data_IF_111654206420
#
_entry.id   IF_111654206420
#
_cell.length_a   1.000
_cell.length_b   1.000
_cell.length_c   1.000
_cell.angle_alpha   90.00
_cell.angle_beta   90.00
_cell.angle_gamma   90.00
#
_symmetry.space_group_name_H-M   'P 1'
#
loop_
_entity.id
_entity.type
_entity.pdbx_description
1 polymer ?
#
# COMPACT_ATOMS: atom_id res chain seq x y z
N UNK A 1 -6.68 14.72 1.67
CA UNK A 1 -7.48 13.99 0.93
C UNK A 1 -8.98 14.09 1.92
N UNK A 2 -10.41 13.87 1.59
CA UNK A 2 -11.62 13.73 2.30
C UNK A 2 -11.57 12.39 1.80
N UNK A 3 -11.76 11.07 2.92
CA UNK A 3 -12.16 9.60 2.39
C UNK A 3 -13.74 9.62 3.00
N UNK A 4 -14.66 8.92 2.49
CA UNK A 4 -15.59 8.26 3.38
C UNK A 4 -15.36 7.94 4.33
N UNK A 5 -15.83 8.27 5.79
CA UNK A 5 -15.26 7.84 7.28
C UNK A 5 -15.40 6.14 7.33
N UNK A 6 -16.56 5.98 6.56
CA UNK A 6 -16.75 4.49 6.64
C UNK A 6 -15.61 3.61 6.23
N UNK A 7 -15.02 3.87 5.51
CA UNK A 7 -14.08 3.01 4.43
C UNK A 7 -12.64 3.94 4.97
N UNK A 8 -12.58 4.90 5.94
CA UNK A 8 -10.99 5.52 6.28
C UNK A 8 -10.52 4.72 7.03
N UNK A 9 -9.78 4.27 7.36
CA UNK A 9 -8.49 3.15 8.03
C UNK A 9 -7.36 4.19 8.81
N UNK A 10 -7.82 4.31 10.07
CA UNK A 10 -7.21 5.16 10.98
C UNK A 10 -5.60 4.55 11.67
N UNK A 11 -5.79 3.20 11.39
CA UNK A 11 -4.80 1.77 11.72
C UNK A 11 -3.05 2.58 11.09
N UNK A 12 -2.47 3.21 11.40
CA UNK A 12 -0.52 3.25 11.26
C UNK A 12 -0.44 2.00 10.82
N UNK A 13 -0.80 1.09 11.90
CA UNK A 13 -0.04 -0.38 11.75
C UNK A 13 -0.83 -1.20 10.60
N UNK A 14 -1.88 -0.89 10.14
CA UNK A 14 -2.96 -1.70 9.36
C UNK A 14 -2.26 -0.58 7.64
N UNK A 15 -2.22 0.03 7.65
CA UNK A 15 -1.29 0.54 6.71
C UNK A 15 0.12 0.64 6.22
N UNK A 16 0.15 0.58 7.14
CA UNK A 16 1.96 0.35 7.35
C UNK A 16 2.23 -1.62 6.71
N UNK A 17 1.51 -2.55 7.14
CA UNK A 17 1.18 -4.01 6.74
C UNK A 17 0.80 -3.66 5.53
N UNK A 18 0.17 -3.45 5.34
CA UNK A 18 -0.46 -2.81 3.43
C UNK A 18 0.91 -2.75 2.88
N UNK A 19 1.14 -1.61 2.73
CA UNK A 19 2.59 -1.31 2.38
C UNK A 19 3.90 -2.18 2.08
N UNK A 20 3.84 -2.82 2.95
CA UNK A 20 4.73 -3.79 3.18
C UNK A 20 4.42 -5.01 2.15
N UNK A 21 3.30 -5.53 2.31
CA UNK A 21 2.62 -6.54 1.40
C UNK A 21 2.87 -6.39 0.04
N UNK A 22 2.46 -5.56 -0.30
CA UNK A 22 2.30 -5.02 -1.79
C UNK A 22 3.98 -4.73 -2.59
N UNK A 23 3.64 -5.65 -4.05
CA UNK A 23 5.12 -5.40 -4.45
C UNK A 23 5.36 -3.69 -5.15
N UNK A 24 4.32 -3.61 -5.53
CA UNK A 24 4.31 -2.23 -6.30
C UNK A 24 3.54 -0.61 -6.17
N UNK A 25 3.83 0.07 -6.12
CA UNK A 25 3.91 1.36 -5.60
C UNK A 25 3.51 2.28 -7.07
N UNK A 26 2.85 3.65 -7.02
CA UNK A 26 2.91 4.64 -8.19
C UNK A 26 3.08 5.76 -7.61
N UNK A 27 4.56 6.20 -8.53
CA UNK A 27 4.89 7.71 -7.72
C UNK A 27 4.52 8.38 -8.60
N UNK A 28 3.30 9.46 -8.82
CA UNK A 28 3.16 10.86 -9.20
C UNK A 28 3.98 12.23 -9.01
N UNK A 29 4.70 12.18 -9.98
CA UNK A 29 5.22 13.78 -10.52
C UNK A 29 4.71 14.40 -11.42
N UNK A 30 5.36 15.80 -11.44
CA UNK A 30 4.56 16.72 -12.65
C UNK A 30 5.69 17.16 -13.43
N UNK A 31 5.83 16.83 -14.71
CA UNK A 31 6.53 17.48 -15.80
C UNK A 31 6.91 18.52 -15.85
N UNK A 32 7.66 19.11 -16.93
CA UNK A 32 8.40 19.98 -17.51
C UNK A 32 7.07 21.23 -17.90
N UNK A 33 6.20 20.20 -18.66
CA UNK A 33 4.74 21.19 -19.27
C UNK A 33 3.26 20.90 -18.54
N UNK A 34 3.68 20.63 -16.86
CA UNK A 34 2.48 20.52 -16.16
C UNK A 34 1.65 19.31 -16.11
N UNK A 35 2.33 18.40 -16.58
CA UNK A 35 1.67 16.95 -16.45
C UNK A 35 1.76 16.06 -15.78
N UNK A 36 0.67 15.24 -14.93
CA UNK A 36 1.16 14.17 -13.69
C UNK A 36 1.96 12.88 -14.72
N UNK A 37 3.28 12.71 -14.43
CA UNK A 37 3.70 11.71 -15.06
C UNK A 37 3.91 10.60 -13.57
N UNK A 38 3.02 9.64 -13.95
CA UNK A 38 2.69 8.25 -13.05
C UNK A 38 3.51 7.36 -13.49
N UNK A 39 4.44 6.27 -12.52
CA UNK A 39 5.13 5.66 -13.04
C UNK A 39 4.81 4.29 -11.54
N UNK A 40 5.02 3.06 -12.04
CA UNK A 40 5.28 1.67 -11.30
C UNK A 40 6.70 1.74 -10.66
N UNK A 41 6.86 1.94 -9.62
CA UNK A 41 7.85 1.28 -8.91
C UNK A 41 7.99 0.44 -7.89
N UNK A 42 8.87 -0.72 -7.58
CA UNK A 42 9.05 -1.36 -6.95
C UNK A 42 9.85 -0.56 -5.59
N UNK A 43 9.29 -0.34 -4.25
CA UNK A 43 9.18 0.21 -2.97
C UNK A 43 9.48 -0.50 -1.64
N UNK A 44 10.05 0.04 -1.18
CA UNK A 44 9.94 -0.29 0.60
C UNK A 44 9.48 1.01 1.53
N UNK A 45 8.84 0.69 2.15
CA UNK A 45 8.12 1.64 3.48
C UNK A 45 9.15 1.38 4.71
N UNK A 46 9.49 2.11 5.21
CA UNK A 46 10.64 2.34 6.43
C UNK A 46 10.14 2.94 7.41
N UNK A 47 9.32 2.57 8.49
CA UNK A 47 8.90 3.67 9.74
C UNK A 47 10.39 3.95 10.20
N UNK A 48 9.91 5.16 10.82
CA UNK A 48 10.80 6.04 11.82
C UNK A 48 10.75 5.57 13.13
N UNK A 49 11.71 4.81 13.65
CA UNK A 49 11.84 4.63 14.94
C UNK A 49 12.17 5.04 16.08
N UNK A 50 12.43 6.63 15.55
CA UNK A 50 12.68 7.69 16.29
C UNK A 50 11.78 8.23 17.14
N UNK A 51 11.88 8.31 18.68
CA UNK A 51 11.53 8.62 19.63
C UNK A 51 10.28 7.71 20.06
N UNK A 52 10.59 6.83 21.12
CA UNK A 52 8.91 6.37 21.78
C UNK A 52 8.54 7.56 22.95
N UNK A 53 7.09 7.88 22.39
CA UNK A 53 6.38 9.17 23.01
C UNK A 53 5.04 8.36 22.89
N UNK A 54 4.39 8.33 23.83
CA UNK A 54 2.91 7.64 24.08
C UNK A 54 2.01 8.43 22.88
N UNK A 55 1.75 7.48 21.95
CA UNK A 55 1.04 7.78 21.07
C UNK A 55 -0.62 7.83 21.01
N UNK A 56 -0.99 8.12 21.82
CA UNK A 56 -2.95 8.47 22.38
C UNK A 56 -3.31 9.65 21.45
N UNK A 57 -3.08 10.44 21.56
CA UNK A 57 -3.20 12.13 21.39
C UNK A 57 -2.68 12.64 20.62
N UNK A 58 -1.76 12.20 19.56
CA UNK A 58 -0.79 13.36 18.92
C UNK A 58 -0.73 12.46 17.63
N UNK A 59 -1.90 12.95 16.03
CA UNK A 59 -1.50 12.66 14.71
C UNK A 59 -0.16 13.71 14.51
N UNK A 60 1.16 13.42 15.58
CA UNK A 60 2.45 13.84 14.85
C UNK A 60 2.57 13.82 13.48
N UNK A 61 2.15 14.69 12.93
CA UNK A 61 2.84 14.88 11.15
C UNK A 61 3.92 14.40 10.57
N UNK A 62 4.87 14.18 12.07
CA UNK A 62 6.69 14.46 11.68
C UNK A 62 7.32 12.64 11.73
N UNK A 63 6.17 11.77 12.04
CA UNK A 63 7.33 10.68 12.02
C UNK A 63 5.92 9.11 11.25
N UNK A 64 5.42 9.37 10.33
CA UNK A 64 4.92 8.64 9.49
C UNK A 64 5.68 7.67 8.92
N UNK A 65 7.12 7.67 8.75
CA UNK A 65 7.76 6.86 8.09
C UNK A 65 8.34 7.19 6.79
N UNK A 66 9.66 6.71 5.43
CA UNK A 66 9.92 7.47 4.85
C UNK A 66 9.72 5.98 3.62
N UNK A 67 9.33 6.28 2.38
CA UNK A 67 9.21 5.14 0.79
C UNK A 67 10.30 5.11 0.62
N UNK A 68 10.96 4.32 0.18
CA UNK A 68 12.53 4.58 -0.46
C UNK A 68 12.15 3.31 -1.86
N UNK A 69 12.96 3.83 -2.96
CA UNK A 69 12.55 3.47 -4.37
C UNK A 69 14.05 3.15 -5.31
N UNK A 70 14.22 2.49 -5.59
CA UNK A 70 15.54 2.94 -7.04
C UNK A 70 15.29 3.11 -8.15
N UNK A 71 16.21 3.66 -9.13
CA UNK A 71 16.04 4.17 -10.33
C UNK A 71 17.46 4.22 -11.01
N UNK A 72 17.32 4.16 -12.75
CA UNK A 72 18.33 4.76 -13.18
C UNK A 72 18.64 6.13 -13.10
N UNK A 73 20.03 6.66 -12.75
CA UNK A 73 20.13 7.68 -12.01
C UNK A 73 19.91 8.88 -13.23
N UNK A 74 19.05 8.79 -14.44
CA UNK A 74 18.80 9.52 -15.97
C UNK A 74 17.39 9.69 -16.26
N UNK A 75 16.67 10.68 -16.77
CA UNK A 75 15.16 10.05 -16.85
C UNK A 75 14.59 11.12 -16.23
N UNK A 76 13.02 10.94 -16.94
CA UNK A 76 12.38 12.59 -17.05
C UNK A 76 11.86 12.41 -15.11
N UNK A 77 11.47 11.35 -14.57
CA UNK A 77 10.79 11.28 -13.13
C UNK A 77 12.26 11.89 -12.14
N UNK A 78 13.73 11.88 -12.67
CA UNK A 78 14.52 12.19 -11.77
C UNK A 78 14.43 13.72 -11.71
N UNK A 79 14.66 14.38 -13.17
CA UNK A 79 14.61 15.43 -13.42
C UNK A 79 13.33 16.69 -13.22
N UNK A 80 11.94 16.14 -13.10
CA UNK A 80 10.49 15.96 -12.43
C UNK A 80 10.58 15.93 -11.06
N UNK A 81 11.30 15.15 -10.04
CA UNK A 81 11.66 15.89 -8.73
C UNK A 81 13.02 16.78 -8.48
N UNK A 82 13.51 16.59 -9.37
CA UNK A 82 14.21 17.77 -9.05
C UNK A 82 13.68 19.35 -9.07
N UNK A 83 13.02 19.13 -10.38
CA UNK A 83 12.30 20.14 -10.66
C UNK A 83 11.39 20.82 -9.66
N UNK A 84 10.47 19.91 -9.00
CA UNK A 84 9.24 19.97 -8.19
C UNK A 84 9.34 18.63 -7.06
N UNK A 85 9.69 18.87 -5.71
CA UNK A 85 9.69 17.55 -4.85
C UNK A 85 8.49 17.36 -4.41
N UNK A 86 7.31 18.16 -4.67
CA UNK A 86 6.11 17.35 -4.29
C UNK A 86 5.46 16.79 -5.53
N UNK A 87 4.75 15.26 -4.42
CA UNK A 87 4.70 13.90 -5.28
C UNK A 87 3.56 13.22 -4.36
N UNK A 88 2.73 12.92 -5.42
CA UNK A 88 1.56 11.70 -4.87
C UNK A 88 2.49 10.79 -4.85
N UNK A 89 2.29 9.52 -4.11
CA UNK A 89 2.79 8.27 -3.56
C UNK A 89 1.16 7.39 -3.58
N UNK A 90 1.11 6.46 -4.34
CA UNK A 90 0.07 5.62 -4.11
C UNK A 90 0.46 3.94 -4.26
N UNK A 91 -0.33 3.39 -3.71
CA UNK A 91 -0.04 1.68 -3.95
C UNK A 91 -1.58 1.17 -3.57
N UNK A 92 -2.28 0.47 -4.33
CA UNK A 92 -3.18 -0.22 -4.19
C UNK A 92 -3.91 -1.91 -4.57
N UNK A 93 -4.83 -2.20 -3.91
CA UNK A 93 -4.72 -3.63 -4.54
C UNK A 93 -6.19 -4.18 -5.23
N UNK A 94 -6.97 -4.59 -5.89
CA UNK A 94 -8.48 -5.22 -6.39
C UNK A 94 -8.36 -6.69 -5.24
N UNK A 95 -9.41 -6.45 -4.72
CA UNK A 95 -9.96 -7.41 -3.92
C UNK A 95 -10.89 -8.46 -4.66
N UNK A 96 -11.82 -7.85 -5.02
CA UNK A 96 -12.93 -8.51 -5.70
C UNK A 96 -14.05 -7.68 -6.37
N UNK A 97 -14.26 -8.35 -7.54
CA UNK A 97 -15.87 -6.98 -8.22
C UNK A 97 -16.84 -8.49 -7.90
N UNK A 98 -17.95 -7.34 -7.30
CA UNK A 98 -19.10 -7.46 -6.63
C UNK A 98 -20.72 -7.55 -7.94
N UNK A 99 -20.32 -8.42 -8.35
CA UNK A 99 -21.77 -8.54 -9.55
C UNK A 99 -23.17 -7.56 -8.79
N UNK A 100 -23.81 -7.16 -9.67
CA UNK A 100 -24.90 -6.01 -9.46
C UNK A 100 -26.54 -7.04 -9.09
N UNK A 101 -26.16 -8.63 -9.81
CA UNK A 101 -27.04 -9.41 -9.29
C UNK A 101 -26.58 -9.53 -7.83
N UNK A 102 -25.57 -9.57 -7.34
CA UNK A 102 -25.59 -9.81 -5.63
C UNK A 102 -26.69 -8.46 -4.65
N UNK A 103 -26.87 -7.66 -5.40
CA UNK A 103 -27.79 -6.48 -4.55
C UNK A 103 -28.72 -6.62 -4.88
N UNK A 104 -28.95 -6.64 -6.79
CA UNK A 104 -30.42 -6.77 -7.42
C UNK A 104 -30.31 -7.26 -8.86
N UNK A 105 -31.75 -8.16 -8.87
CA UNK A 105 -31.01 -9.05 -9.83
C UNK A 105 -31.22 -8.24 -11.26
N UNK A 106 -31.92 -7.10 -11.48
CA UNK A 106 -31.86 -6.22 -12.89
C UNK A 106 -30.99 -4.86 -12.64
N UNK A 107 -30.70 -4.42 -11.59
CA UNK A 107 -30.03 -3.07 -11.89
C UNK A 107 -28.45 -3.24 -11.72
N UNK A 108 -27.93 -3.04 -13.00
CA UNK A 108 -26.68 -3.04 -13.20
C UNK A 108 -25.79 -2.04 -12.64
N UNK A 109 -26.69 -0.93 -11.88
CA UNK A 109 -25.75 0.83 -11.05
C UNK A 109 -25.64 -0.12 -9.24
N UNK A 110 -26.11 -1.34 -9.96
CA UNK A 110 -25.37 -2.07 -8.12
C UNK A 110 -24.13 -2.69 -8.01
N UNK A 111 -23.75 -3.03 -8.80
CA UNK A 111 -21.99 -3.79 -9.09
C UNK A 111 -21.64 -2.61 -8.34
N UNK A 112 -20.05 -3.41 -7.72
CA UNK A 112 -19.57 -2.81 -6.28
C UNK A 112 -18.07 -3.56 -6.87
N UNK A 113 -17.13 -2.92 -6.25
CA UNK A 113 -15.42 -3.59 -6.26
C UNK A 113 -15.15 -3.27 -4.63
N UNK A 114 -14.22 -4.15 -3.95
CA UNK A 114 -13.96 -4.82 -2.70
C UNK A 114 -12.93 -4.32 -3.13
N UNK A 115 -11.59 -3.30 -2.77
CA UNK A 115 -10.20 -2.72 -3.13
C UNK A 115 -9.51 -2.30 -1.34
N UNK A 116 -8.55 -2.36 -1.60
CA UNK A 116 -7.73 -1.21 -0.67
C UNK A 116 -6.71 -0.21 -1.54
N UNK A 117 -6.41 0.82 -1.14
CA UNK A 117 -5.74 1.72 -1.81
C UNK A 117 -5.49 2.78 -0.73
N UNK A 118 -3.60 2.76 -0.55
CA UNK A 118 -3.26 3.83 0.71
C UNK A 118 -2.63 4.78 -0.51
N UNK A 119 -2.91 6.24 -0.24
CA UNK A 119 -2.58 7.58 -1.02
C UNK A 119 -1.45 8.19 0.14
N UNK A 120 -0.48 8.35 -0.32
CA UNK A 120 0.76 9.18 0.27
C UNK A 120 1.17 10.65 -0.62
N UNK A 121 0.86 11.92 -0.18
CA UNK A 121 1.15 13.20 -0.64
C UNK A 121 2.36 13.58 0.79
N UNK A 122 3.68 14.02 -0.57
CA UNK A 122 5.05 14.50 0.61
C UNK A 122 5.80 14.68 -0.57
N UNK A 123 7.00 14.84 -0.17
CA UNK A 123 8.14 15.49 -0.81
C UNK A 123 9.37 14.47 -1.61
N UNK A 124 9.16 14.07 -2.18
CA UNK A 124 10.80 13.14 -2.97
C UNK A 124 11.58 13.70 -2.78
N UNK A 125 12.85 13.39 -2.73
CA UNK A 125 14.40 13.65 -2.96
C UNK A 125 15.29 12.72 -3.26
N UNK A 126 15.86 13.20 -4.18
CA UNK A 126 17.53 12.04 -4.02
C UNK A 126 18.70 11.59 -2.88
N UNK A 127 18.28 10.61 -2.91
CA UNK A 127 19.48 10.05 -1.55
C UNK A 127 20.84 10.33 -2.36
N UNK A 128 21.69 11.32 -1.18
CA UNK A 128 22.87 11.48 -2.02
C UNK A 128 23.91 10.74 -0.54
N UNK A 129 23.51 10.34 0.34
CA UNK A 129 24.23 9.66 1.57
C UNK A 129 24.23 8.81 1.00
N UNK A 130 25.46 7.66 0.86
CA UNK A 130 26.04 6.40 0.47
C UNK A 130 25.36 5.37 1.60
N UNK A 131 25.51 6.00 2.90
CA UNK A 131 25.14 5.05 4.13
C UNK A 131 23.24 5.12 3.70
N UNK A 132 22.81 5.87 3.69
CA UNK A 132 21.35 5.70 3.58
C UNK A 132 21.45 5.14 2.48
N UNK A 133 21.31 5.14 1.48
CA UNK A 133 21.67 4.48 -0.27
C UNK A 133 21.48 3.23 0.03
N UNK A 134 22.86 2.47 1.25
CA UNK A 134 22.99 1.21 0.85
C UNK A 134 22.01 0.76 1.85
N UNK A 135 21.01 1.15 2.95
CA UNK A 135 20.56 0.80 3.88
C UNK A 135 19.25 0.82 3.07
N UNK A 136 18.69 1.81 2.35
CA UNK A 136 17.35 1.65 1.47
C UNK A 136 17.00 0.57 0.31
N UNK A 137 18.82 0.12 -0.21
CA UNK A 137 18.64 -0.75 -0.96
C UNK A 137 18.66 -2.44 -0.68
N UNK A 138 19.61 -2.73 0.74
CA UNK A 138 19.33 -3.67 1.27
C UNK A 138 18.15 -3.71 2.20
N UNK A 139 17.04 -3.12 2.37
CA UNK A 139 15.78 -2.66 2.95
C UNK A 139 14.50 -3.26 1.67
N UNK A 140 14.78 -2.90 0.80
CA UNK A 140 14.94 -3.40 -0.89
C UNK A 140 14.65 -5.04 -1.05
N UNK A 141 16.19 -4.92 -0.94
CA UNK A 141 16.32 -6.73 -0.92
C UNK A 141 15.88 -7.56 -0.27
N UNK A 142 15.60 -7.10 1.44
CA UNK A 142 15.36 -8.09 2.42
C UNK A 142 13.08 -7.85 1.69
N UNK A 143 12.75 -6.88 1.19
CA UNK A 143 11.78 -6.95 1.20
C UNK A 143 11.24 -7.93 -0.29
N UNK A 144 12.34 -8.23 -0.98
CA UNK A 144 11.82 -8.94 -2.62
C UNK A 144 12.87 -9.93 -2.83
N UNK A 145 13.63 -10.23 -1.72
CA UNK A 145 14.26 -11.48 -2.18
C UNK A 145 14.56 -12.04 -0.34
N UNK A 146 13.26 -12.32 0.04
CA UNK A 146 13.13 -12.88 1.26
C UNK A 146 13.91 -14.52 1.76
N UNK A 147 14.58 -14.93 0.11
CA UNK A 147 15.38 -16.37 0.68
C UNK A 147 16.61 -16.10 0.89
N UNK A 148 16.96 -14.77 0.98
CA UNK A 148 18.53 -14.17 1.03
C UNK A 148 19.34 -14.53 -0.46
N UNK A 149 20.80 -15.16 0.28
CA UNK A 149 21.21 -15.60 -0.57
C UNK A 149 22.47 -14.69 -1.60
N UNK A 150 22.52 -13.43 -0.87
CA UNK A 150 23.34 -12.16 -1.05
C UNK A 150 24.18 -11.26 0.30
N UNK A 151 24.91 -11.26 -0.03
CA UNK A 151 25.43 -10.17 0.18
C UNK A 151 25.27 -8.78 0.95
N UNK A 152 25.07 -8.05 1.76
CA UNK A 152 24.54 -6.68 2.15
C UNK A 152 25.43 -5.63 1.30
N UNK A 153 24.60 -4.92 0.88
CA UNK A 153 25.44 -4.04 0.08
C UNK A 153 25.71 -2.87 1.14
N UNK A 154 26.97 -2.09 0.52
CA UNK A 154 27.63 -1.71 1.42
C UNK A 154 28.19 -0.25 0.78
N UNK A 155 28.23 1.34 1.64
CA UNK A 155 28.54 2.58 0.75
C UNK A 155 29.84 2.45 0.03
N UNK A 156 30.42 1.53 0.29
CA UNK A 156 31.79 1.37 -0.64
C UNK A 156 31.12 1.20 -1.86
N UNK A 157 30.48 -0.09 -2.29
CA UNK A 157 30.29 -0.49 -3.54
C UNK A 157 29.79 0.83 -4.74
N UNK A 158 30.80 0.43 -5.85
CA UNK A 158 30.44 1.48 -7.11
C UNK A 158 28.63 1.40 -7.74
N UNK A 159 28.39 0.10 -7.04
CA UNK A 159 26.74 0.00 -8.03
C UNK A 159 25.69 1.22 -6.73
N UNK A 160 25.78 0.87 -5.67
CA UNK A 160 25.54 2.01 -4.55
C UNK A 160 25.85 3.29 -5.01
N UNK A 161 26.95 3.90 -5.37
CA UNK A 161 27.16 4.75 -6.07
C UNK A 161 26.10 5.39 -7.28
N UNK A 162 26.35 4.24 -8.15
CA UNK A 162 26.10 4.66 -9.29
C UNK A 162 24.26 5.07 -9.61
N UNK A 163 23.49 4.20 -8.66
CA UNK A 163 22.17 4.09 -8.75
C UNK A 163 21.65 5.30 -8.02
N UNK A 164 20.69 5.61 -9.01
CA UNK A 164 19.79 6.80 -8.02
C UNK A 164 18.47 6.10 -7.04
N UNK A 165 18.74 6.17 -5.69
CA UNK A 165 17.58 6.31 -4.82
C UNK A 165 16.68 7.30 -4.56
N UNK A 166 15.68 7.19 -4.94
CA UNK A 166 14.22 8.38 -4.36
C UNK A 166 13.88 7.52 -3.15
N UNK A 167 13.66 8.84 -2.37
CA UNK A 167 12.85 8.81 -1.01
C UNK A 167 11.74 9.82 -1.26
N UNK A 168 10.43 9.16 -0.65
CA UNK A 168 9.29 9.92 -0.30
C UNK A 168 9.34 10.11 1.11
N UNK A 169 9.26 11.29 1.63
CA UNK A 169 8.62 11.99 2.99
C UNK A 169 7.19 12.65 3.10
N UNK A 170 6.58 11.56 3.61
CA UNK A 170 5.06 12.04 3.98
C UNK A 170 4.78 13.04 4.67
N UNK A 171 4.16 13.87 3.74
CA UNK A 171 3.35 15.02 4.79
C UNK A 171 1.81 14.27 5.19
N UNK A 172 1.05 13.61 4.37
CA UNK A 172 0.02 13.24 4.22
C UNK A 172 0.02 11.60 3.86
N UNK A 173 -0.67 10.77 5.06
CA UNK A 173 -0.82 9.25 4.73
C UNK A 173 -2.41 9.09 5.03
N UNK A 174 -3.15 7.85 3.91
CA UNK A 174 -4.33 7.55 4.22
C UNK A 174 -4.38 6.74 3.75
N UNK A 175 -5.46 5.62 4.43
CA UNK A 175 -5.41 4.31 3.76
C UNK A 175 -7.52 4.19 3.65
N UNK A 176 -7.37 3.82 2.66
CA UNK A 176 -9.17 3.63 2.04
C UNK A 176 -9.38 1.81 1.74
N UNK A 177 -9.89 1.05 3.03
CA UNK A 177 -10.14 -0.41 2.49
C UNK A 177 -11.52 0.18 2.63
N UNK A 178 -12.30 -0.55 1.58
CA UNK A 178 -13.44 -1.34 1.05
C UNK A 178 -13.56 -2.56 0.82
N UNK A 179 -13.89 -2.84 1.80
CA UNK A 179 -13.69 -4.66 2.11
C UNK A 179 -14.70 -5.43 2.76
N UNK A 180 -16.17 -4.27 3.05
CA UNK A 180 -16.88 -4.61 3.91
C UNK A 180 -17.11 -4.53 4.98
N UNK A 181 -16.05 -4.03 5.36
CA UNK A 181 -15.97 -3.68 7.19
C UNK A 181 -17.34 -3.04 8.04
N UNK A 182 -17.63 -2.30 7.08
CA UNK A 182 -18.88 -1.55 7.41
C UNK A 182 -20.40 -2.32 7.38
N UNK A 183 -20.09 -3.47 6.72
CA UNK A 183 -21.81 -4.30 6.59
C UNK A 183 -22.05 -5.08 7.96
N UNK A 184 -23.29 -4.91 8.35
CA UNK A 184 -23.79 -6.17 9.17
C UNK A 184 -23.57 -7.65 9.07
N UNK A 185 -22.93 -8.08 10.18
CA UNK A 185 -22.31 -9.59 10.13
C UNK A 185 -23.05 -10.24 9.14
N UNK A 186 -24.62 -10.22 9.57
CA UNK A 186 -25.49 -11.39 8.36
C UNK A 186 -25.35 -11.01 6.87
N UNK A 187 -25.19 -9.59 6.72
CA UNK A 187 -24.88 -9.18 4.96
C UNK A 187 -24.23 -9.49 4.78
N UNK A 188 -22.74 -9.42 5.83
CA UNK A 188 -21.17 -9.84 5.16
C UNK A 188 -20.95 -11.55 5.50
N UNK A 189 -21.65 -11.96 5.66
CA UNK A 189 -21.92 -13.64 5.76
C UNK A 189 -22.46 -14.05 3.90
N UNK A 190 -23.74 -13.15 3.61
CA UNK A 190 -24.76 -13.31 2.44
C UNK A 190 -23.29 -12.78 1.23
N UNK A 191 -22.72 -11.87 1.58
CA UNK A 191 -21.57 -11.64 0.20
C UNK A 191 -20.80 -12.75 0.12
N UNK A 192 -19.89 -13.32 1.45
CA UNK A 192 -19.17 -14.19 1.40
C UNK A 192 -19.54 -15.57 0.90
N UNK A 193 -21.11 -15.96 0.97
CA UNK A 193 -21.07 -17.22 0.75
C UNK A 193 -21.19 -17.08 -0.97
N UNK A 194 -21.69 -16.14 -1.65
CA UNK A 194 -21.84 -15.71 -2.93
C UNK A 194 -20.73 -15.66 -3.85
N UNK A 195 -19.78 -15.14 -3.06
CA UNK A 195 -18.13 -15.26 -3.54
C UNK A 195 -17.49 -16.65 -3.41
N UNK A 196 -17.66 -17.23 -2.35
CA UNK A 196 -17.57 -18.99 -2.40
C UNK A 196 -18.01 -19.39 -3.84
N UNK A 197 -19.20 -19.27 -3.87
CA UNK A 197 -20.29 -19.72 -5.40
C UNK A 197 -19.32 -19.51 -6.70
N UNK A 198 -19.09 -17.77 -6.36
CA UNK A 198 -18.81 -17.93 -7.80
C UNK A 198 -17.08 -17.49 -8.51
N UNK A 199 -16.27 -17.33 -7.09
CA UNK A 199 -14.48 -18.06 -7.40
C UNK A 199 -14.42 -19.05 -7.17
N UNK A 200 -12.95 -19.72 -7.62
CA UNK A 200 -12.37 -20.72 -7.52
C UNK A 200 -11.77 -20.74 -5.90
N UNK A 201 -11.98 -21.83 -4.89
CA UNK A 201 -11.91 -21.98 -3.58
C UNK A 201 -10.44 -21.34 -3.04
N UNK A 202 -9.53 -21.41 -3.75
CA UNK A 202 -8.34 -20.70 -3.16
C UNK A 202 -8.06 -19.04 -3.13
N UNK A 203 -8.89 -18.65 -4.44
CA UNK A 203 -9.13 -17.09 -4.82
C UNK A 203 -10.46 -16.88 -3.49
N UNK A 204 -11.71 -17.24 -3.19
CA UNK A 204 -12.67 -17.17 -2.68
C UNK A 204 -11.99 -17.34 -0.96
N UNK A 205 -10.83 -17.63 -0.62
CA UNK A 205 -10.68 -17.94 1.01
C UNK A 205 -9.72 -16.88 0.89
N UNK A 206 -8.59 -16.33 0.04
CA UNK A 206 -7.90 -15.20 -0.09
C UNK A 206 -8.66 -13.81 0.36
N UNK A 207 -9.80 -13.44 -0.56
CA UNK A 207 -10.81 -12.46 -0.54
C UNK A 207 -10.87 -12.38 0.49
N UNK A 208 -11.65 -14.00 1.33
CA UNK A 208 -12.36 -14.05 2.64
C UNK A 208 -11.76 -13.26 3.66
N UNK A 209 -10.31 -13.92 3.99
CA UNK A 209 -9.47 -13.64 4.39
C UNK A 209 -9.33 -11.94 4.66
N UNK A 210 -9.32 -11.36 3.10
CA UNK A 210 -9.13 -9.48 3.51
C UNK A 210 -10.06 -8.97 4.20
N UNK A 211 -11.53 -9.49 3.93
CA UNK A 211 -12.68 -9.29 4.09
C UNK A 211 -12.73 -9.76 6.23
N UNK A 212 -12.14 -10.41 6.63
CA UNK A 212 -12.12 -10.45 8.09
C UNK A 212 -12.76 -11.84 8.45
N UNK A 213 -13.26 -12.70 7.50
CA UNK A 213 -14.19 -14.01 7.46
C UNK A 213 -13.36 -15.07 7.27
N UNK A 214 -13.30 -16.25 8.28
CA UNK A 214 -12.37 -17.47 8.17
C UNK A 214 -14.48 -18.60 7.84
N UNK A 215 -13.46 -19.42 7.15
CA UNK A 215 -14.30 -20.31 7.04
C UNK A 215 -13.46 -21.77 7.45
N UNK A 216 -14.67 -22.53 8.58
CA UNK A 216 -14.29 -23.40 9.31
C UNK A 216 -14.02 -24.67 8.77
N UNK A 217 -13.99 -25.68 9.94
CA UNK A 217 -13.78 -26.99 9.10
C UNK A 217 -15.06 -27.69 8.69
N UNK A 218 -16.00 -27.56 9.40
CA UNK A 218 -17.58 -27.69 9.05
C UNK A 218 -18.00 -26.97 7.81
N UNK A 219 -17.35 -26.06 7.45
CA UNK A 219 -17.80 -25.26 6.10
C UNK A 219 -18.68 -23.88 6.71
N UNK A 220 -18.79 -23.85 7.78
CA UNK A 220 -19.70 -22.78 8.47
C UNK A 220 -18.38 -21.46 8.31
N UNK A 221 -18.99 -20.25 8.08
CA UNK A 221 -18.61 -18.66 8.19
C UNK A 221 -18.24 -17.89 9.69
N UNK A 222 -17.03 -18.08 9.69
CA UNK A 222 -16.58 -17.19 11.09
C UNK A 222 -16.25 -15.51 10.85
N UNK A 223 -17.01 -14.36 11.41
CA UNK A 223 -17.02 -13.13 11.31
C UNK A 223 -15.37 -12.96 12.35
N UNK A 224 -14.40 -12.70 11.91
CA UNK A 224 -13.60 -12.02 12.42
C UNK A 224 -13.65 -10.83 13.03
N UNK A 225 -13.57 -10.16 14.14
CA UNK A 225 -13.52 -8.41 14.66
C UNK A 225 -12.57 -7.91 13.80
N UNK A 226 -11.63 -7.89 13.50
CA UNK A 226 -10.90 -7.38 12.39
C UNK A 226 -10.83 -8.04 11.11
N UNK A 227 -10.63 -7.37 10.19
CA UNK A 227 -10.13 -8.17 8.91
C UNK A 227 -8.92 -7.91 9.33
N UNK A 228 -8.23 -9.90 8.51
CA UNK A 228 -7.29 -10.19 8.85
C UNK A 228 -6.81 -9.37 7.62
N UNK A 229 -5.44 -8.74 7.45
CA UNK A 229 -4.44 -7.86 6.58
C UNK A 229 -3.24 -8.95 7.09
#
# INVERSE_FOLDING_TARGET
MKLVPKFEIRSKAKIIQFLNEQPVGRIGSIDERGYPQIIPMNFVFVEDKGRSGNLENAVDKTNLGTVYMHSHPFGEKIENVKRNSKVGFEVDMHVCFLPSYYFHPADASQADTLYISVVIKGNAFIVTDLEEKAKALNALMIKYQKEGGYAPLTSNMATVREVAVLKVVPDEMRGKFKIGQHWQPKYRIKMATKIIQREDNAIARDILKIMGIQILRDGNLLILNEPLM
#
